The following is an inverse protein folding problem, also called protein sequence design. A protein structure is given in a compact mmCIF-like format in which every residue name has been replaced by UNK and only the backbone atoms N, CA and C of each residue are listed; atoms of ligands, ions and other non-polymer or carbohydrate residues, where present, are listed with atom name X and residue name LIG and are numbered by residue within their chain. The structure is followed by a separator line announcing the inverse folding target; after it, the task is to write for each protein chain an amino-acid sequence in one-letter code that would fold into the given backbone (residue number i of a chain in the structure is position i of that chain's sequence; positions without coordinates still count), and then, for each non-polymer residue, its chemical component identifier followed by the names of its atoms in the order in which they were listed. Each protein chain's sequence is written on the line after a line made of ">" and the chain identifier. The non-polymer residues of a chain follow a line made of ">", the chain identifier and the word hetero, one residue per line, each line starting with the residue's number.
data_IF_331181031544
#
_entry.id   IF_331181031544
#
_cell.length_a   1.000
_cell.length_b   1.000
_cell.length_c   1.000
_cell.angle_alpha   90.00
_cell.angle_beta   90.00
_cell.angle_gamma   90.00
#
_symmetry.space_group_name_H-M   'P 1'
#
loop_
_entity.id
_entity.type
_entity.pdbx_description
1 polymer ?
#
# COMPACT_ATOMS: atom_id res chain seq x y z
N UNK A 1 -22.87 -15.18 -30.86
CA UNK A 1 -22.88 -14.53 -29.28
C UNK A 1 -22.34 -13.01 -29.35
N UNK A 2 -20.73 -13.32 -30.14
CA UNK A 2 -19.78 -11.98 -30.26
C UNK A 2 -20.62 -11.04 -31.05
N UNK A 3 -22.00 -10.82 -31.35
CA UNK A 3 -22.91 -10.64 -31.68
C UNK A 3 -23.13 -9.29 -31.16
N UNK A 4 -23.34 -8.61 -29.93
CA UNK A 4 -23.01 -7.58 -29.32
C UNK A 4 -22.26 -6.89 -29.51
N UNK A 5 -20.84 -7.34 -29.79
CA UNK A 5 -19.62 -6.42 -30.22
C UNK A 5 -19.43 -5.69 -30.92
N UNK A 6 -19.59 -4.28 -30.55
CA UNK A 6 -19.40 -2.99 -31.58
C UNK A 6 -17.90 -3.34 -32.17
N UNK A 7 -17.40 -3.15 -31.55
CA UNK A 7 -16.04 -2.81 -31.62
C UNK A 7 -14.89 -3.29 -30.40
N UNK A 8 -13.51 -3.59 -30.33
CA UNK A 8 -12.71 -3.83 -29.41
C UNK A 8 -11.51 -3.84 -29.73
N UNK A 9 -10.37 -3.10 -29.00
CA UNK A 9 -9.19 -3.67 -28.75
C UNK A 9 -8.34 -4.66 -28.23
N UNK A 10 -7.46 -4.92 -28.20
CA UNK A 10 -6.62 -5.91 -27.32
C UNK A 10 -5.64 -5.90 -27.40
N UNK A 11 -4.95 -6.21 -26.49
CA UNK A 11 -3.12 -7.10 -26.64
C UNK A 11 -3.47 -8.05 -26.16
N UNK A 12 -1.60 -8.74 -26.33
CA UNK A 12 -2.08 -10.04 -26.18
C UNK A 12 -2.51 -11.64 -26.98
N UNK A 13 -3.41 -12.27 -26.16
CA UNK A 13 -3.97 -13.11 -26.68
C UNK A 13 -4.88 -12.66 -27.32
N UNK A 14 -5.42 -13.30 -28.61
CA UNK A 14 -6.55 -13.30 -29.33
C UNK A 14 -7.52 -13.47 -29.02
N UNK A 15 -8.65 -12.83 -28.68
CA UNK A 15 -10.01 -12.89 -28.16
C UNK A 15 -10.80 -14.04 -29.05
N UNK A 16 -11.39 -15.20 -27.57
CA UNK A 16 -11.93 -16.49 -28.40
C UNK A 16 -12.57 -16.46 -29.38
N UNK A 17 -13.66 -15.38 -29.84
CA UNK A 17 -14.19 -15.13 -30.80
C UNK A 17 -13.68 -14.41 -32.19
N UNK A 18 -12.38 -14.43 -32.12
CA UNK A 18 -11.15 -13.74 -33.09
C UNK A 18 -11.61 -12.06 -33.96
N UNK A 19 -12.34 -11.51 -32.90
CA UNK A 19 -12.67 -10.16 -33.57
C UNK A 19 -12.17 -8.79 -32.82
N UNK A 20 -12.23 -8.20 -33.16
CA UNK A 20 -11.05 -6.69 -32.65
C UNK A 20 -9.71 -6.24 -33.57
N UNK A 21 -9.27 -5.30 -33.11
CA UNK A 21 -8.22 -4.37 -32.90
C UNK A 21 -6.79 -4.75 -32.30
N UNK A 22 -6.26 -5.79 -32.93
CA UNK A 22 -4.85 -6.37 -32.43
C UNK A 22 -3.68 -4.94 -32.18
N UNK A 23 -3.47 -4.61 -30.53
CA UNK A 23 -2.45 -3.75 -30.59
C UNK A 23 -1.05 -4.29 -29.84
N UNK A 24 -0.16 -3.39 -30.59
CA UNK A 24 1.07 -4.40 -29.10
C UNK A 24 0.76 -3.35 -28.03
N UNK A 25 1.95 -4.13 -27.12
CA UNK A 25 1.57 -3.93 -25.83
C UNK A 25 2.19 -2.85 -25.77
N UNK A 26 1.92 -1.94 -24.70
CA UNK A 26 1.88 -0.39 -24.15
C UNK A 26 2.14 0.41 -25.17
N UNK A 27 1.00 0.47 -25.85
CA UNK A 27 0.06 1.56 -26.74
C UNK A 27 -0.60 2.89 -25.92
N UNK A 28 -0.13 4.10 -26.16
CA UNK A 28 -0.57 5.22 -25.52
C UNK A 28 -2.29 5.24 -25.55
N UNK A 29 -3.03 5.76 -24.95
CA UNK A 29 -4.29 5.42 -24.36
C UNK A 29 -5.48 5.58 -25.31
N UNK A 30 -4.71 6.96 -26.29
CA UNK A 30 -5.29 7.38 -27.39
C UNK A 30 -5.20 6.73 -28.25
N UNK A 31 -4.25 5.30 -28.51
CA UNK A 31 -4.55 4.60 -29.18
C UNK A 31 -5.52 3.74 -28.91
N UNK A 32 -5.61 3.03 -27.85
CA UNK A 32 -6.65 2.55 -27.06
C UNK A 32 -8.25 2.99 -27.71
N UNK A 33 -8.46 4.51 -27.17
CA UNK A 33 -9.65 4.39 -27.34
C UNK A 33 -10.03 4.83 -28.72
N UNK A 34 -9.05 5.25 -29.40
CA UNK A 34 -9.39 4.76 -31.25
C UNK A 34 -10.20 3.62 -31.51
N UNK A 35 -8.53 2.50 -31.39
CA UNK A 35 -9.11 1.18 -31.79
C UNK A 35 -9.75 0.53 -31.22
N UNK A 36 -10.63 0.62 -29.44
CA UNK A 36 -11.74 0.42 -28.93
C UNK A 36 -12.97 0.71 -29.83
N UNK A 37 -12.98 1.92 -30.60
CA UNK A 37 -14.55 2.63 -31.06
C UNK A 37 -14.64 3.71 -30.24
N UNK A 38 -14.16 3.88 -29.35
CA UNK A 38 -14.43 5.16 -28.43
C UNK A 38 -14.25 6.90 -28.50
N UNK A 39 -13.48 7.11 -29.81
CA UNK A 39 -13.36 8.31 -29.88
C UNK A 39 -14.86 9.01 -30.89
N UNK A 40 -16.04 9.04 -29.86
CA UNK A 40 -17.03 9.82 -29.82
C UNK A 40 -17.51 10.37 -28.13
N UNK A 41 -18.03 11.49 -28.56
CA UNK A 41 -18.99 11.74 -27.12
C UNK A 41 -20.23 11.09 -27.07
N UNK A 42 -21.16 10.98 -25.56
CA UNK A 42 -22.33 10.88 -25.60
C UNK A 42 -22.82 12.33 -25.83
N UNK A 43 -23.70 12.78 -26.95
CA UNK A 43 -24.86 14.01 -26.68
C UNK A 43 -25.67 13.69 -25.50
N UNK A 44 -26.47 14.96 -25.63
CA UNK A 44 -28.30 15.32 -24.92
C UNK A 44 -28.66 15.65 -25.42
N UNK A 45 -29.87 15.81 -25.52
CA UNK A 45 -30.95 16.75 -26.59
C UNK A 45 -32.40 16.32 -25.93
N UNK A 46 -33.59 17.68 -25.37
CA UNK A 46 -34.44 16.98 -24.93
C UNK A 46 -35.56 16.11 -25.76
N UNK A 47 -36.05 15.28 -24.71
CA UNK A 47 -37.35 14.34 -24.98
C UNK A 47 -38.30 14.92 -26.00
N UNK A 48 -38.65 14.46 -27.52
CA UNK A 48 -39.82 14.85 -27.88
C UNK A 48 -40.42 13.79 -28.38
N UNK A 49 -41.95 13.88 -28.18
CA UNK A 49 -42.63 12.78 -28.57
C UNK A 49 -44.16 13.27 -29.42
N UNK A 50 -44.53 12.80 -30.24
CA UNK A 50 -45.99 12.79 -31.00
C UNK A 50 -47.06 11.91 -30.36
N UNK A 51 -47.77 13.38 -29.98
CA UNK A 51 -49.44 12.94 -29.78
C UNK A 51 -50.11 12.01 -30.83
N UNK A 52 -50.10 12.64 -32.14
CA UNK A 52 -50.87 12.77 -32.70
C UNK A 52 -50.27 11.40 -34.03
N UNK A 53 -51.47 10.50 -34.55
CA UNK A 53 -51.11 9.27 -35.45
C UNK A 53 -51.48 9.50 -36.70
N UNK A 54 -52.18 11.25 -36.66
CA UNK A 54 -53.17 11.45 -38.17
C UNK A 54 -52.08 12.52 -38.80
N UNK A 55 -51.28 12.00 -39.77
CA UNK A 55 -50.81 12.17 -40.85
C UNK A 55 -49.31 13.01 -40.50
N UNK A 56 -48.61 12.85 -41.12
CA UNK A 56 -46.67 13.32 -41.16
C UNK A 56 -46.75 14.80 -40.32
N UNK A 57 -47.55 15.73 -39.88
CA UNK A 57 -47.86 16.55 -38.89
C UNK A 57 -48.32 16.75 -37.73
N UNK A 58 -47.85 15.64 -36.77
CA UNK A 58 -48.73 15.33 -35.46
C UNK A 58 -47.89 16.28 -34.40
N UNK A 59 -48.32 16.45 -33.71
CA UNK A 59 -48.34 17.64 -32.68
C UNK A 59 -46.97 16.97 -31.77
N UNK A 60 -45.56 17.76 -32.08
CA UNK A 60 -44.45 17.71 -30.84
C UNK A 60 -44.65 18.08 -30.01
N UNK A 61 -44.81 17.02 -28.84
CA UNK A 61 -44.70 17.70 -27.09
C UNK A 61 -43.11 17.19 -27.00
N UNK A 62 -42.66 18.02 -25.85
CA UNK A 62 -41.51 17.72 -24.85
C UNK A 62 -41.73 16.92 -23.68
N UNK A 63 -41.07 16.07 -23.59
CA UNK A 63 -41.11 15.63 -22.22
C UNK A 63 -40.26 16.09 -21.09
N UNK A 64 -39.70 17.17 -20.38
CA UNK A 64 -38.63 18.11 -19.89
C UNK A 64 -38.27 17.23 -18.65
N UNK A 65 -38.38 16.21 -18.03
CA UNK A 65 -38.06 15.48 -16.97
C UNK A 65 -37.10 14.72 -18.08
N UNK A 66 -37.28 14.41 -19.01
CA UNK A 66 -35.77 12.84 -19.62
C UNK A 66 -35.06 13.82 -20.57
N UNK A 67 -34.24 13.03 -21.25
CA UNK A 67 -33.22 13.51 -22.06
C UNK A 67 -32.80 12.22 -22.58
N UNK A 68 -32.73 12.78 -24.38
CA UNK A 68 -32.29 11.72 -25.37
C UNK A 68 -30.60 11.55 -24.91
N UNK A 69 -30.12 10.60 -25.22
CA UNK A 69 -28.72 10.14 -24.93
C UNK A 69 -28.67 9.74 -26.82
N UNK A 70 -27.39 10.45 -27.39
CA UNK A 70 -26.86 9.77 -28.78
C UNK A 70 -25.75 10.14 -29.14
N UNK A 71 -24.91 9.23 -30.05
CA UNK A 71 -23.69 9.54 -30.32
C UNK A 71 -23.43 10.71 -31.11
N UNK A 72 -22.27 11.52 -31.18
CA UNK A 72 -21.93 12.68 -31.59
C UNK A 72 -21.83 12.43 -32.90
N UNK A 73 -20.91 11.21 -33.16
CA UNK A 73 -20.29 10.95 -34.66
C UNK A 73 -21.56 10.53 -35.32
N UNK A 74 -22.32 9.19 -35.56
CA UNK A 74 -23.69 8.35 -36.34
C UNK A 74 -24.94 9.33 -35.72
N UNK A 75 -24.83 10.12 -34.73
CA UNK A 75 -26.38 10.31 -34.31
C UNK A 75 -27.10 9.64 -33.69
N UNK A 76 -26.82 8.66 -33.80
CA UNK A 76 -27.34 7.17 -33.63
C UNK A 76 -28.33 7.42 -31.84
N UNK A 77 -29.51 7.11 -31.93
CA UNK A 77 -29.91 7.24 -30.43
C UNK A 77 -29.29 5.98 -29.18
N UNK A 78 -28.66 6.68 -28.05
CA UNK A 78 -28.31 5.50 -27.28
C UNK A 78 -29.09 4.98 -26.45
N UNK A 79 -30.26 5.99 -25.54
CA UNK A 79 -31.58 5.89 -24.44
C UNK A 79 -31.77 7.02 -24.27
N UNK A 80 -33.10 6.91 -23.56
CA UNK A 80 -33.57 7.87 -22.32
C UNK A 80 -33.46 7.77 -21.52
N UNK A 81 -32.72 8.95 -20.65
CA UNK A 81 -32.51 9.20 -18.82
C UNK A 81 -33.17 10.20 -18.49
N UNK A 82 -33.42 10.16 -17.45
CA UNK A 82 -33.71 11.45 -16.29
C UNK A 82 -32.66 12.73 -16.79
N UNK A 83 -32.82 13.98 -16.56
CA UNK A 83 -32.10 15.30 -16.65
C UNK A 83 -31.00 14.75 -15.34
N UNK A 84 -31.63 14.26 -14.84
CA UNK A 84 -30.75 14.02 -13.26
C UNK A 84 -29.41 13.03 -13.54
N UNK A 85 -29.82 12.56 -14.61
CA UNK A 85 -28.43 11.49 -14.81
C UNK A 85 -27.30 11.89 -15.18
N UNK A 86 -26.55 11.57 -14.99
CA UNK A 86 -24.59 12.15 -15.38
C UNK A 86 -23.88 11.18 -15.51
N UNK A 87 -23.77 11.17 -17.35
CA UNK A 87 -23.30 10.64 -18.14
C UNK A 87 -22.36 10.30 -18.29
N UNK A 88 -21.33 8.74 -18.22
CA UNK A 88 -20.02 9.08 -17.96
C UNK A 88 -19.43 8.94 -19.48
N UNK A 89 -18.62 9.66 -19.91
CA UNK A 89 -18.41 9.30 -21.51
C UNK A 89 -17.20 8.20 -21.96
N UNK A 90 -17.28 7.64 -22.53
CA UNK A 90 -16.22 6.53 -23.39
C UNK A 90 -14.98 6.95 -22.94
N UNK A 91 -15.03 8.00 -23.41
CA UNK A 91 -13.26 8.68 -23.10
C UNK A 91 -13.07 8.53 -21.61
N UNK A 92 -13.87 9.19 -20.62
CA UNK A 92 -13.55 9.20 -19.50
C UNK A 92 -12.80 7.62 -18.64
N UNK A 93 -13.50 6.74 -19.14
CA UNK A 93 -13.24 4.92 -19.21
C UNK A 93 -12.29 4.12 -19.57
N UNK A 94 -11.19 5.28 -20.34
CA UNK A 94 -9.79 5.19 -21.41
C UNK A 94 -8.84 5.78 -20.16
N UNK A 95 -9.36 7.10 -20.20
CA UNK A 95 -8.82 8.07 -19.12
C UNK A 95 -8.30 7.41 -17.56
N UNK A 96 -9.54 6.98 -17.48
CA UNK A 96 -9.47 6.11 -15.58
C UNK A 96 -7.67 4.92 -15.67
N UNK A 97 -7.26 4.82 -16.89
CA UNK A 97 -6.65 4.00 -17.02
C UNK A 97 -4.60 4.60 -17.20
N UNK A 98 -4.80 6.32 -17.65
CA UNK A 98 -3.35 7.02 -17.81
C UNK A 98 -2.52 7.33 -16.59
N UNK A 99 -2.44 7.29 -15.61
CA UNK A 99 -2.06 7.30 -14.75
C UNK A 99 -1.48 5.81 -14.16
N UNK A 100 -2.80 4.60 -13.90
CA UNK A 100 -2.02 3.28 -13.56
C UNK A 100 -1.22 2.97 -14.94
N UNK A 101 -1.38 2.76 -15.93
CA UNK A 101 -0.64 2.69 -17.09
C UNK A 101 0.61 3.12 -17.45
N UNK A 102 0.73 4.65 -17.23
CA UNK A 102 1.90 5.37 -17.20
C UNK A 102 3.15 5.13 -15.41
N UNK A 103 2.35 5.17 -14.67
CA UNK A 103 3.29 5.00 -13.52
C UNK A 103 2.76 3.74 -12.91
N UNK A 104 1.81 3.59 -12.52
CA UNK A 104 1.73 2.08 -11.56
C UNK A 104 1.61 0.75 -11.87
N UNK A 105 2.55 0.72 -13.43
CA UNK A 105 2.63 -0.48 -14.11
C UNK A 105 1.94 -1.71 -14.26
N UNK A 106 0.14 -1.22 -14.37
CA UNK A 106 -0.81 -1.54 -15.10
C UNK A 106 -0.70 -1.31 -16.59
N UNK A 107 -1.41 -2.89 -17.38
CA UNK A 107 -1.18 -3.04 -18.76
C UNK A 107 -2.61 -3.25 -19.42
N UNK A 108 -3.21 -1.82 -20.05
CA UNK A 108 -4.31 -2.24 -20.66
C UNK A 108 -4.29 -3.40 -21.45
N UNK A 109 -5.17 -4.12 -21.26
CA UNK A 109 -5.44 -5.54 -22.25
C UNK A 109 -6.78 -5.79 -23.30
N UNK A 110 -8.24 -5.12 -22.58
CA UNK A 110 -8.78 -5.39 -23.64
C UNK A 110 -9.84 -3.79 -23.33
N UNK A 111 -10.37 -3.02 -24.50
CA UNK A 111 -11.39 -2.41 -24.27
C UNK A 111 -12.30 -2.06 -25.54
N UNK A 112 -13.17 -1.93 -24.96
CA UNK A 112 -14.65 -2.00 -26.15
C UNK A 112 -15.71 -1.52 -25.76
N UNK A 113 -16.61 -1.25 -27.16
CA UNK A 113 -18.06 -1.00 -26.84
C UNK A 113 -19.02 -2.06 -27.27
N UNK A 114 -19.89 -2.27 -26.72
CA UNK A 114 -20.97 -3.51 -26.87
C UNK A 114 -22.45 -2.65 -27.30
N UNK A 115 -23.31 -3.26 -27.38
CA UNK A 115 -24.91 -2.90 -27.33
C UNK A 115 -24.82 -1.80 -28.23
N UNK A 116 -24.25 -1.44 -29.17
CA UNK A 116 -24.31 -0.34 -30.15
C UNK A 116 -24.27 0.96 -29.15
N UNK A 117 -22.91 0.93 -28.85
CA UNK A 117 -22.42 1.97 -28.16
C UNK A 117 -23.06 2.14 -26.42
N UNK A 118 -24.18 1.17 -26.19
CA UNK A 118 -24.69 1.57 -24.53
C UNK A 118 -23.87 1.56 -23.71
N UNK A 119 -23.35 0.48 -24.07
CA UNK A 119 -22.17 -0.06 -23.05
C UNK A 119 -20.75 -0.56 -23.25
N UNK A 120 -20.03 0.03 -22.40
CA UNK A 120 -18.60 0.29 -22.63
C UNK A 120 -18.07 -0.15 -21.40
N UNK A 121 -16.25 -0.89 -21.60
CA UNK A 121 -15.09 -1.52 -20.61
C UNK A 121 -13.90 -1.02 -21.60
N UNK A 122 -13.12 -0.98 -20.43
CA UNK A 122 -11.69 -0.62 -20.20
C UNK A 122 -11.17 -1.92 -19.29
N UNK A 123 -10.25 -2.79 -19.79
CA UNK A 123 -9.51 -3.06 -18.46
C UNK A 123 -8.26 -3.49 -18.76
N UNK A 124 -7.24 -3.19 -17.57
CA UNK A 124 -6.07 -3.56 -17.50
C UNK A 124 -5.66 -4.24 -16.74
N UNK A 125 -4.78 -5.24 -16.69
CA UNK A 125 -3.86 -6.01 -15.55
C UNK A 125 -3.12 -5.57 -14.87
N UNK A 126 -3.14 -5.70 -13.38
CA UNK A 126 -2.35 -5.33 -12.61
C UNK A 126 -1.05 -5.49 -12.43
N UNK A 127 -0.71 -6.58 -13.36
CA UNK A 127 0.95 -7.17 -12.62
C UNK A 127 0.73 -7.99 -11.39
N UNK A 128 0.09 -8.62 -10.94
CA UNK A 128 -0.13 -9.56 -9.42
C UNK A 128 -0.79 -10.54 -10.32
N UNK A 129 -0.30 -11.67 -10.52
CA UNK A 129 -0.71 -13.20 -10.71
C UNK A 129 -0.43 -14.59 -10.31
N UNK A 130 -0.78 -15.36 -9.95
CA UNK A 130 -0.27 -16.91 -9.40
C UNK A 130 -0.68 -17.91 -10.35
N UNK A 131 0.54 -19.17 -10.51
CA UNK A 131 0.22 -20.22 -10.99
C UNK A 131 -1.03 -21.52 -9.89
N UNK A 132 -2.07 -21.47 -10.59
CA UNK A 132 -2.54 -22.63 -9.74
C UNK A 132 -1.91 -24.17 -10.11
N UNK A 133 -2.65 -25.17 -9.73
CA UNK A 133 -1.79 -26.24 -10.07
C UNK A 133 -2.09 -26.77 -11.38
N UNK A 134 -0.84 -27.42 -12.34
CA UNK A 134 -0.61 -27.82 -13.93
C UNK A 134 -0.48 -26.58 -14.32
N UNK A 135 0.37 -25.29 -13.68
CA UNK A 135 1.05 -24.58 -14.64
C UNK A 135 -0.13 -23.62 -15.33
N UNK A 136 -2.01 -23.64 -14.82
CA UNK A 136 -2.66 -22.87 -14.87
C UNK A 136 -2.05 -21.33 -14.55
N UNK A 137 -2.11 -20.55 -15.67
CA UNK A 137 -1.67 -18.76 -14.68
C UNK A 137 -3.17 -17.97 -14.91
N UNK A 138 -3.31 -17.79 -13.73
CA UNK A 138 -4.67 -16.52 -13.37
C UNK A 138 -3.89 -15.49 -13.07
N UNK A 139 -3.80 -14.25 -14.20
CA UNK A 139 -4.01 -13.06 -13.71
C UNK A 139 -4.87 -12.03 -12.93
N UNK A 140 -4.61 -10.91 -12.13
CA UNK A 140 -5.08 -10.17 -11.62
C UNK A 140 -6.14 -8.50 -12.74
N UNK A 141 -6.51 -8.72 -13.07
CA UNK A 141 -7.01 -7.23 -13.73
C UNK A 141 -8.04 -6.44 -12.43
N UNK A 142 -8.13 -5.30 -13.27
CA UNK A 142 -8.65 -4.02 -12.85
C UNK A 142 -9.91 -3.73 -13.82
N UNK A 143 -11.10 -3.79 -13.71
CA UNK A 143 -12.07 -3.45 -14.83
C UNK A 143 -12.77 -2.86 -14.33
N UNK A 144 -13.15 -1.41 -15.16
CA UNK A 144 -14.51 -0.74 -15.01
C UNK A 144 -14.96 -0.32 -16.39
N UNK A 145 -15.90 -0.83 -16.21
CA UNK A 145 -17.67 -0.98 -16.85
C UNK A 145 -18.63 0.55 -16.34
N UNK A 146 -19.15 0.52 -17.93
CA UNK A 146 -20.22 1.29 -17.38
C UNK A 146 -21.72 1.03 -18.47
N UNK A 147 -22.69 2.35 -18.02
CA UNK A 147 -24.14 2.19 -19.08
C UNK A 147 -24.45 3.32 -19.31
N UNK A 148 -24.93 3.90 -20.53
CA UNK A 148 -25.68 4.70 -20.89
C UNK A 148 -27.13 4.69 -20.80
N UNK A 149 -27.08 3.49 -20.82
CA UNK A 149 -28.74 3.04 -20.84
C UNK A 149 -29.06 2.38 -19.34
N UNK A 150 -28.91 3.06 -18.29
CA UNK A 150 -29.47 2.49 -16.69
C UNK A 150 -29.05 1.05 -16.61
N UNK A 151 -28.63 0.13 -17.32
CA UNK A 151 -28.51 -1.59 -17.32
C UNK A 151 -27.28 -1.64 -16.49
N UNK A 152 -26.30 -0.90 -16.29
CA UNK A 152 -25.24 -1.21 -15.91
C UNK A 152 -24.85 0.68 -15.08
N UNK A 153 -24.68 0.51 -13.63
CA UNK A 153 -23.97 1.77 -12.54
C UNK A 153 -22.90 1.65 -12.98
N UNK A 154 -21.91 2.69 -13.21
CA UNK A 154 -20.16 2.76 -13.33
C UNK A 154 -19.86 2.15 -12.75
N UNK A 155 -18.88 0.92 -13.11
CA UNK A 155 -18.53 0.03 -11.70
C UNK A 155 -17.59 -0.80 -11.86
N UNK A 156 -16.34 -0.21 -11.09
CA UNK A 156 -15.38 -0.43 -11.07
C UNK A 156 -14.98 -1.47 -10.17
N UNK A 157 -13.83 -3.05 -10.24
CA UNK A 157 -14.12 -4.34 -10.19
C UNK A 157 -12.64 -4.73 -9.81
N UNK A 158 -11.79 -4.98 -9.33
CA UNK A 158 -11.06 -6.31 -9.35
C UNK A 158 -11.44 -7.23 -9.79
N UNK A 159 -10.56 -8.43 -10.74
CA UNK A 159 -11.32 -9.44 -11.34
C UNK A 159 -10.20 -9.94 -11.56
N UNK A 160 -10.24 -11.55 -11.83
CA UNK A 160 -9.55 -12.28 -12.72
C UNK A 160 -9.93 -12.83 -14.07
N UNK A 161 -11.06 -12.57 -14.32
CA UNK A 161 -11.60 -12.58 -15.61
C UNK A 161 -11.34 -11.56 -16.87
N UNK A 162 -10.71 -12.40 -17.54
CA UNK A 162 -10.30 -11.47 -18.97
C UNK A 162 -11.82 -11.07 -19.83
N UNK A 163 -12.06 -9.95 -20.14
CA UNK A 163 -12.88 -9.52 -20.56
C UNK A 163 -12.97 -8.72 -21.85
N UNK A 164 -13.14 -9.84 -22.83
CA UNK A 164 -13.75 -9.70 -24.06
C UNK A 164 -14.87 -9.58 -24.83
N UNK A 165 -16.03 -9.89 -24.03
CA UNK A 165 -16.94 -9.85 -24.33
C UNK A 165 -18.58 -9.75 -23.29
N UNK A 166 -19.58 -9.59 -23.81
CA UNK A 166 -20.86 -9.22 -23.02
C UNK A 166 -21.22 -10.33 -22.05
N UNK A 167 -20.23 -11.42 -22.39
CA UNK A 167 -20.53 -12.75 -21.29
C UNK A 167 -18.99 -12.89 -20.14
N UNK A 168 -18.18 -12.60 -20.63
CA UNK A 168 -17.37 -12.30 -19.72
C UNK A 168 -17.61 -11.37 -18.80
N UNK A 169 -17.86 -10.14 -19.59
CA UNK A 169 -18.18 -8.96 -18.54
C UNK A 169 -19.31 -8.80 -17.50
N UNK A 170 -20.12 -9.82 -18.08
CA UNK A 170 -21.35 -10.07 -16.74
C UNK A 170 -20.84 -11.05 -16.00
N UNK A 171 -19.91 -12.22 -16.02
CA UNK A 171 -19.45 -13.18 -15.53
C UNK A 171 -18.12 -12.06 -14.37
N UNK A 172 -17.62 -11.00 -15.09
CA UNK A 172 -15.73 -10.35 -14.17
C UNK A 172 -17.48 -9.52 -13.13
N UNK A 173 -18.36 -8.99 -13.24
CA UNK A 173 -19.04 -8.05 -12.64
C UNK A 173 -20.06 -9.17 -11.43
N UNK A 174 -20.50 -9.83 -11.61
CA UNK A 174 -21.14 -11.21 -10.81
C UNK A 174 -20.12 -11.83 -9.95
N UNK A 175 -20.33 -11.63 -8.24
CA UNK A 175 -19.26 -12.41 -7.74
C UNK A 175 -18.29 -11.39 -6.97
N UNK A 176 -18.26 -10.16 -7.02
CA UNK A 176 -16.54 -9.75 -6.31
C UNK A 176 -17.29 -8.88 -5.37
N UNK A 177 -16.77 -9.16 -4.14
CA UNK A 177 -17.14 -8.23 -2.66
C UNK A 177 -16.60 -7.05 -2.71
N UNK A 178 -15.41 -6.62 -3.56
CA UNK A 178 -14.58 -5.23 -4.14
C UNK A 178 -15.00 -4.21 -4.97
N UNK A 179 -16.12 -4.47 -5.29
CA UNK A 179 -16.58 -3.54 -6.23
C UNK A 179 -17.03 -2.35 -5.80
N UNK A 180 -16.54 -1.37 -6.61
CA UNK A 180 -17.00 0.15 -6.35
C UNK A 180 -18.00 0.65 -7.30
N UNK A 181 -19.45 0.44 -7.02
CA UNK A 181 -20.40 0.97 -8.02
C UNK A 181 -20.47 2.41 -7.73
N UNK A 182 -20.63 2.89 -8.81
CA UNK A 182 -21.00 4.76 -9.17
C UNK A 182 -22.62 5.02 -9.21
N UNK A 183 -23.30 5.03 -8.86
CA UNK A 183 -24.68 5.28 -9.33
C UNK A 183 -25.13 6.34 -10.67
N UNK A 184 -26.34 6.08 -11.43
CA UNK A 184 -26.31 7.71 -12.50
C UNK A 184 -26.30 8.95 -11.92
N UNK A 185 -26.95 8.68 -10.79
CA UNK A 185 -27.26 10.04 -10.21
C UNK A 185 -25.94 10.73 -9.43
N UNK A 186 -25.22 10.31 -9.62
CA UNK A 186 -23.82 10.38 -8.70
C UNK A 186 -22.97 10.82 -10.25
N UNK A 187 -21.85 12.08 -10.09
CA UNK A 187 -21.01 12.34 -10.54
C UNK A 187 -19.67 11.28 -10.84
N UNK A 188 -19.43 10.63 -11.75
CA UNK A 188 -18.49 10.25 -12.02
C UNK A 188 -17.15 10.83 -11.46
N UNK A 189 -16.33 10.16 -10.55
CA UNK A 189 -15.12 10.67 -9.58
C UNK A 189 -13.71 9.77 -10.09
N UNK A 190 -12.81 9.73 -11.16
CA UNK A 190 -11.87 9.00 -11.09
C UNK A 190 -11.05 8.50 -10.13
N UNK A 191 -10.95 9.89 -9.35
CA UNK A 191 -10.25 9.87 -7.79
C UNK A 191 -10.30 8.65 -7.00
N UNK A 192 -11.72 9.67 -6.29
CA UNK A 192 -12.33 8.91 -5.87
C UNK A 192 -12.82 7.44 -5.49
N UNK A 193 -12.60 6.82 -6.92
CA UNK A 193 -13.22 5.23 -7.05
C UNK A 193 -11.73 4.76 -6.83
N UNK A 194 -11.09 5.11 -7.45
CA UNK A 194 -9.30 4.75 -7.28
C UNK A 194 -8.88 4.67 -5.71
N UNK A 195 -9.54 5.56 -5.15
CA UNK A 195 -9.07 5.74 -3.32
C UNK A 195 -10.09 4.82 -2.78
N UNK A 196 -11.01 4.42 -3.20
CA UNK A 196 -11.99 3.86 -2.66
C UNK A 196 -12.21 1.90 -2.74
N UNK A 197 -11.31 1.52 -4.26
CA UNK A 197 -10.92 0.86 -4.61
C UNK A 197 -8.97 0.33 -3.65
N UNK A 198 -8.71 1.02 -2.99
CA UNK A 198 -7.33 0.86 -2.73
C UNK A 198 -6.18 1.30 -3.36
N UNK A 199 -6.47 1.38 -4.47
CA UNK A 199 -5.52 1.78 -5.62
C UNK A 199 -5.46 3.92 -5.70
N UNK A 200 -4.61 3.78 -4.40
CA UNK A 200 -4.28 4.82 -4.14
C UNK A 200 -3.31 5.34 -5.14
N UNK A 201 -3.49 6.21 -6.23
CA UNK A 201 -2.86 6.23 -7.40
C UNK A 201 -2.01 7.75 -7.11
N UNK A 202 -2.63 8.72 -6.70
CA UNK A 202 -1.99 10.63 -6.09
C UNK A 202 -1.42 10.43 -5.05
N UNK A 203 -1.47 9.34 -4.10
CA UNK A 203 -0.66 8.89 -2.77
C UNK A 203 0.74 8.67 -3.53
N UNK A 204 0.66 7.90 -3.86
CA UNK A 204 1.59 6.74 -4.40
C UNK A 204 2.52 7.87 -5.35
N UNK A 205 2.29 8.78 -6.22
CA UNK A 205 2.80 9.51 -7.12
C UNK A 205 3.48 10.33 -6.14
N UNK A 206 2.67 11.41 -5.08
CA UNK A 206 3.63 12.44 -4.68
C UNK A 206 4.56 11.83 -3.92
N UNK A 207 4.67 10.72 -3.23
CA UNK A 207 5.69 9.41 -2.73
C UNK A 207 6.67 9.05 -3.96
N UNK A 208 6.66 8.93 -4.76
CA UNK A 208 7.17 8.36 -5.93
C UNK A 208 7.84 9.68 -6.40
N UNK A 209 7.32 10.81 -6.90
CA UNK A 209 7.87 12.15 -7.21
C UNK A 209 8.99 12.39 -6.46
N UNK A 210 8.30 12.60 -5.15
CA UNK A 210 9.39 13.36 -3.93
C UNK A 210 10.49 11.73 -3.49
N UNK A 211 10.21 10.36 -3.70
CA UNK A 211 11.43 9.72 -3.83
C UNK A 211 11.87 9.11 -5.01
N UNK A 212 11.39 10.02 -6.20
CA UNK A 212 12.59 10.37 -7.17
C UNK A 212 13.66 11.46 -7.23
N UNK A 213 12.77 12.26 -6.52
CA UNK A 213 13.49 13.46 -6.34
C UNK A 213 14.78 13.39 -5.31
N UNK A 214 14.26 12.77 -4.62
CA UNK A 214 15.24 12.18 -3.53
C UNK A 214 16.12 10.95 -3.63
N UNK A 215 15.58 10.35 -5.14
CA UNK A 215 16.94 9.04 -5.43
C UNK A 215 17.76 10.17 -6.05
N UNK A 216 17.05 10.88 -7.06
CA UNK A 216 18.43 11.94 -7.91
C UNK A 216 19.36 12.73 -6.66
N UNK A 217 18.87 12.78 -5.93
CA UNK A 217 19.55 13.32 -4.49
C UNK A 217 20.80 12.16 -4.22
N UNK A 218 21.68 11.64 -5.00
CA UNK A 218 22.39 10.81 -4.47
C UNK A 218 22.79 10.82 -2.94
N UNK A 219 22.24 10.56 -1.84
CA UNK A 219 23.28 10.74 -0.66
C UNK A 219 24.27 9.66 -0.57
N UNK A 220 25.63 10.00 -1.21
CA UNK A 220 26.35 9.70 -1.24
C UNK A 220 26.76 9.30 0.17
N UNK A 221 27.23 7.51 -0.01
CA UNK A 221 27.40 7.02 1.35
C UNK A 221 28.18 7.82 2.28
N UNK A 222 28.98 8.53 1.34
CA UNK A 222 30.35 9.60 2.55
C UNK A 222 29.45 10.77 3.09
N UNK A 223 28.58 10.66 2.74
CA UNK A 223 27.54 11.90 3.21
C UNK A 223 26.37 11.62 4.32
N UNK A 224 25.56 10.59 4.21
CA UNK A 224 24.94 9.78 5.10
C UNK A 224 26.05 9.31 6.53
N UNK A 225 27.19 8.14 6.13
CA UNK A 225 28.07 8.17 7.05
C UNK A 225 28.80 9.45 7.54
N UNK A 226 28.83 10.88 7.22
CA UNK A 226 29.65 11.90 7.69
C UNK A 226 28.76 12.39 8.65
N UNK A 227 27.42 12.74 8.17
CA UNK A 227 26.42 12.68 9.21
C UNK A 227 26.30 11.89 10.64
N UNK A 228 26.30 10.66 10.30
CA UNK A 228 26.37 9.52 11.50
C UNK A 228 27.69 9.52 12.41
N UNK A 229 28.84 10.06 11.65
CA UNK A 229 29.37 10.01 12.39
C UNK A 229 29.86 11.12 13.05
N UNK A 230 29.09 12.42 12.94
CA UNK A 230 29.06 14.04 13.57
C UNK A 230 28.22 13.29 14.67
N UNK A 231 27.28 12.77 14.94
CA UNK A 231 26.49 12.38 15.53
C UNK A 231 26.68 11.40 16.28
N UNK A 232 27.48 10.19 15.82
CA UNK A 232 28.41 9.20 17.10
C UNK A 232 29.38 9.44 17.20
N UNK A 233 29.48 10.83 18.12
CA UNK A 233 31.31 11.37 18.54
C UNK A 233 31.85 10.46 19.36
N UNK A 234 31.15 9.46 19.44
CA UNK A 234 31.07 8.96 21.22
C UNK A 234 32.71 7.96 21.22
N UNK A 235 33.68 7.82 19.68
CA UNK A 235 34.64 7.59 19.54
C UNK A 235 35.80 8.14 20.21
N UNK A 236 35.48 9.78 20.15
CA UNK A 236 36.41 10.78 20.48
C UNK A 236 36.37 10.54 22.47
N UNK A 237 34.90 10.77 23.13
CA UNK A 237 34.77 11.38 24.05
C UNK A 237 34.37 9.81 24.84
N UNK A 238 34.49 8.88 24.82
CA UNK A 238 34.57 7.22 25.55
C UNK A 238 35.15 7.53 27.05
N UNK A 239 35.81 7.98 26.76
CA UNK A 239 37.39 7.82 28.31
C UNK A 239 37.48 9.10 28.73
N UNK A 240 36.11 10.43 28.08
CA UNK A 240 35.89 11.33 29.46
C UNK A 240 35.29 11.22 30.22
N UNK A 241 35.17 11.70 31.33
CA UNK A 241 34.15 11.76 32.31
C UNK A 241 32.28 12.12 31.97
N UNK A 242 31.73 11.72 32.35
CA UNK A 242 30.65 12.16 31.98
C UNK A 242 30.07 13.64 31.57
N UNK A 243 30.48 14.24 32.44
CA UNK A 243 29.78 16.05 32.36
C UNK A 243 30.90 16.53 31.16
N UNK A 244 31.90 15.95 30.99
CA UNK A 244 32.35 16.29 30.06
C UNK A 244 32.34 15.55 28.34
N UNK A 245 31.43 14.30 28.51
CA UNK A 245 31.19 13.81 27.39
C UNK A 245 29.61 14.75 27.11
N UNK A 246 29.09 14.77 28.19
CA UNK A 246 27.66 15.76 28.29
C UNK A 246 27.61 16.92 27.64
N UNK A 247 29.24 17.71 27.72
CA UNK A 247 29.26 18.90 27.06
C UNK A 247 29.29 18.79 25.66
N UNK A 248 30.55 18.07 25.32
CA UNK A 248 30.94 18.17 24.17
C UNK A 248 29.26 17.52 23.07
N UNK A 249 28.91 16.75 24.11
CA UNK A 249 27.42 16.01 23.07
C UNK A 249 26.64 17.32 23.06
N UNK A 250 26.52 18.22 23.61
CA UNK A 250 25.56 19.41 23.72
C UNK A 250 26.00 20.32 22.36
N UNK A 251 27.35 20.53 22.63
CA UNK A 251 28.20 21.55 21.58
C UNK A 251 27.94 21.34 20.00
N UNK A 252 28.15 19.27 20.22
CA UNK A 252 28.44 19.07 18.80
C UNK A 252 27.45 18.54 18.11
N UNK A 253 26.88 17.14 18.95
CA UNK A 253 25.37 16.21 18.59
C UNK A 253 24.04 17.26 18.29
N UNK A 254 24.15 17.73 19.53
CA UNK A 254 22.55 18.68 19.92
C UNK A 254 22.02 18.97 18.46
N UNK A 255 22.71 20.49 18.24
CA UNK A 255 22.30 20.81 16.95
C UNK A 255 21.92 19.81 15.81
N UNK A 256 22.52 18.87 16.06
CA UNK A 256 22.62 17.97 14.43
C UNK A 256 21.28 17.25 14.66
N UNK A 257 21.05 16.45 16.09
CA UNK A 257 20.03 16.18 16.23
C UNK A 257 18.79 16.70 16.19
N UNK A 258 18.97 18.15 16.20
CA UNK A 258 17.53 19.20 16.21
C UNK A 258 17.16 19.02 14.58
N UNK A 259 18.73 19.09 14.31
CA UNK A 259 18.05 19.72 12.54
C UNK A 259 17.15 18.51 11.87
N UNK A 260 17.81 17.37 12.55
CA UNK A 260 17.28 16.08 11.82
C UNK A 260 15.40 16.03 12.62
N UNK A 261 15.64 16.20 14.02
CA UNK A 261 13.98 16.12 14.38
C UNK A 261 13.10 17.43 13.56
N UNK A 262 13.73 18.42 13.22
CA UNK A 262 12.95 19.15 12.64
C UNK A 262 12.84 18.92 11.14
N UNK A 263 13.48 18.84 10.90
CA UNK A 263 13.21 17.83 9.63
C UNK A 263 12.24 16.45 9.49
N UNK A 264 12.70 15.92 10.28
CA UNK A 264 12.19 13.80 10.86
C UNK A 264 10.38 14.98 10.58
N UNK A 265 10.20 15.97 11.53
CA UNK A 265 7.95 16.55 11.75
C UNK A 265 7.97 16.70 10.10
N UNK A 266 8.67 17.46 9.78
CA UNK A 266 8.76 18.14 7.96
C UNK A 266 8.23 17.11 7.15
N UNK A 267 8.80 16.30 7.24
CA UNK A 267 8.82 15.05 6.51
C UNK A 267 7.32 14.11 6.66
N UNK A 268 7.19 14.13 8.29
CA UNK A 268 6.20 13.11 8.69
C UNK A 268 4.80 13.66 8.00
N UNK A 269 5.01 15.20 7.99
CA UNK A 269 3.89 15.54 7.37
C UNK A 269 3.34 15.39 5.96
N UNK A 270 4.67 15.23 5.17
CA UNK A 270 4.22 14.89 4.13
C UNK A 270 4.07 13.64 3.70
N UNK A 271 4.34 12.63 4.16
CA UNK A 271 4.36 11.34 4.11
C UNK A 271 2.81 11.03 4.44
N UNK A 272 2.45 9.92 3.61
CA UNK A 272 1.03 9.38 4.05
C UNK A 272 0.92 8.16 4.91
N UNK A 273 0.04 8.05 5.95
CA UNK A 273 -0.43 6.86 7.09
C UNK A 273 -0.12 5.54 6.09
N UNK A 274 0.52 4.66 6.80
CA UNK A 274 0.05 3.29 6.31
C UNK A 274 1.25 2.78 5.79
N UNK A 275 2.41 3.64 5.22
CA UNK A 275 3.69 3.55 4.15
C UNK A 275 4.69 2.98 5.59
N UNK A 276 5.77 2.33 5.18
CA UNK A 276 6.76 1.76 5.71
C UNK A 276 7.40 2.71 6.28
N UNK A 277 7.70 3.95 5.43
CA UNK A 277 8.40 5.09 5.63
C UNK A 277 8.07 6.25 6.75
N UNK A 278 6.78 5.73 6.85
CA UNK A 278 5.58 6.88 8.12
C UNK A 278 5.38 6.11 9.00
N UNK A 279 5.78 4.45 9.13
CA UNK A 279 5.99 3.76 10.08
C UNK A 279 7.03 4.04 11.07
N UNK A 280 8.22 4.30 10.11
CA UNK A 280 9.74 4.24 10.37
C UNK A 280 9.71 5.77 11.47
N UNK A 281 9.09 7.38 10.44
CA UNK A 281 9.11 8.39 10.91
C UNK A 281 8.63 8.53 12.31
N UNK A 282 7.39 7.78 12.77
CA UNK A 282 6.37 7.45 13.41
C UNK A 282 6.98 7.14 15.11
N UNK A 283 7.47 5.61 14.68
CA UNK A 283 8.46 5.11 15.51
C UNK A 283 9.49 5.62 16.14
N UNK A 284 10.41 6.85 15.01
CA UNK A 284 11.21 7.26 15.85
C UNK A 284 11.02 8.81 15.95
N UNK A 285 9.80 9.59 15.85
CA UNK A 285 9.05 10.57 16.33
C UNK A 285 8.46 10.22 17.59
N UNK A 286 8.23 9.31 17.92
CA UNK A 286 7.48 9.07 19.25
C UNK A 286 8.67 8.29 20.52
N UNK A 287 9.58 8.03 20.04
CA UNK A 287 10.50 7.54 21.02
C UNK A 287 11.95 9.02 21.00
N UNK A 288 11.36 9.75 20.50
CA UNK A 288 12.65 10.93 20.19
C UNK A 288 13.28 11.19 21.67
N UNK A 289 12.78 11.50 22.89
CA UNK A 289 13.11 11.58 24.10
C UNK A 289 13.97 10.43 24.36
N UNK A 290 13.52 9.35 24.12
CA UNK A 290 14.48 8.05 24.41
C UNK A 290 15.86 8.25 23.76
N UNK A 291 15.99 8.50 22.22
CA UNK A 291 16.69 8.29 21.42
C UNK A 291 18.03 9.62 21.65
N UNK A 292 17.34 10.93 22.21
CA UNK A 292 17.67 12.01 22.40
C UNK A 292 18.84 11.86 24.03
N UNK A 293 18.28 10.95 24.97
CA UNK A 293 18.56 11.22 26.09
C UNK A 293 20.07 10.91 26.39
N UNK A 294 20.85 10.36 25.30
CA UNK A 294 22.36 10.65 26.02
C UNK A 294 23.04 11.73 25.64
N UNK A 295 22.22 13.05 25.16
CA UNK A 295 22.94 14.37 24.86
C UNK A 295 22.95 14.39 26.29
N UNK A 296 21.67 14.56 26.84
CA UNK A 296 21.68 15.21 28.13
C UNK A 296 22.19 14.34 29.40
N UNK A 297 22.29 13.08 29.14
CA UNK A 297 23.41 11.63 30.32
C UNK A 297 24.87 11.51 30.09
N UNK A 298 26.06 11.98 30.09
CA UNK A 298 26.71 11.77 29.96
C UNK A 298 27.25 10.31 30.70
N UNK A 299 26.41 9.49 31.19
CA UNK A 299 26.59 8.27 31.43
C UNK A 299 25.85 6.91 30.39
N UNK A 300 25.16 7.70 30.01
CA UNK A 300 23.99 6.85 29.09
C UNK A 300 24.93 6.40 27.36
N UNK A 301 25.01 5.58 26.84
CA UNK A 301 25.77 5.50 26.00
C UNK A 301 24.48 5.41 24.37
N UNK A 302 24.75 6.04 23.40
CA UNK A 302 23.94 6.08 22.74
C UNK A 302 23.61 4.58 21.38
N UNK A 303 23.86 3.99 21.75
CA UNK A 303 23.67 2.54 21.04
C UNK A 303 23.27 1.28 22.23
N UNK A 304 22.42 0.59 21.99
CA UNK A 304 22.58 -0.62 22.66
C UNK A 304 23.45 -1.87 22.39
N UNK A 305 24.26 -1.82 21.54
CA UNK A 305 25.04 -3.00 21.07
C UNK A 305 25.84 -3.64 22.67
N UNK A 306 25.66 -2.69 23.96
CA UNK A 306 26.05 -3.64 24.90
C UNK A 306 24.90 -4.62 25.00
N UNK A 307 23.73 -4.03 25.05
CA UNK A 307 22.41 -5.42 25.26
C UNK A 307 22.61 -6.39 24.05
N UNK A 308 22.97 -5.80 23.23
CA UNK A 308 22.07 -6.90 22.18
C UNK A 308 23.53 -8.27 22.49
N UNK A 309 24.36 -7.49 22.66
CA UNK A 309 25.63 -8.62 22.64
C UNK A 309 25.32 -9.75 24.02
N UNK A 310 24.43 -9.29 24.85
CA UNK A 310 24.24 -9.91 26.02
C UNK A 310 22.96 -10.89 25.97
N UNK A 311 22.25 -10.53 25.01
CA UNK A 311 20.85 -11.08 24.52
C UNK A 311 21.41 -12.40 23.55
N UNK A 312 22.52 -12.16 22.95
CA UNK A 312 22.65 -12.57 22.01
C UNK A 312 22.99 -14.71 22.28
N UNK A 313 23.41 -14.64 23.69
CA UNK A 313 23.23 -16.25 23.52
C UNK A 313 21.81 -17.03 23.98
N UNK A 314 20.48 -16.10 23.90
CA UNK A 314 19.41 -16.48 24.65
C UNK A 314 18.82 -16.44 22.74
N UNK A 315 19.19 -15.62 21.58
CA UNK A 315 18.49 -16.39 20.63
C UNK A 315 19.47 -16.98 19.72
N UNK A 316 20.56 -17.34 19.91
CA UNK A 316 21.47 -19.07 19.67
C UNK A 316 20.34 -19.78 20.38
N UNK A 317 20.56 -19.82 21.84
CA UNK A 317 20.08 -21.32 22.75
C UNK A 317 18.68 -21.36 22.23
N UNK A 318 17.54 -20.07 22.15
CA UNK A 318 16.23 -20.75 21.89
C UNK A 318 16.20 -21.46 20.23
N UNK A 319 16.99 -21.27 19.67
CA UNK A 319 17.04 -22.00 18.18
C UNK A 319 17.89 -23.63 18.35
N UNK A 320 18.27 -23.89 19.62
CA UNK A 320 18.96 -25.36 19.71
C UNK A 320 18.18 -25.81 20.98
N UNK A 321 17.05 -25.39 21.78
CA UNK A 321 16.76 -25.76 22.77
C UNK A 321 15.70 -26.43 22.12
N UNK A 322 15.39 -28.02 21.99
CA UNK A 322 14.52 -28.62 21.06
C UNK A 322 13.43 -29.28 21.80
N UNK A 323 13.63 -28.90 23.22
CA UNK A 323 12.58 -28.94 24.30
C UNK A 323 12.15 -28.57 25.33
N UNK A 324 12.45 -26.99 24.83
CA UNK A 324 11.44 -26.12 25.49
C UNK A 324 10.50 -25.56 25.23
N UNK A 325 9.36 -26.34 25.12
CA UNK A 325 8.31 -26.92 24.04
C UNK A 325 6.82 -25.50 25.17
N UNK A 326 6.89 -25.25 26.27
CA UNK A 326 5.97 -25.06 26.96
C UNK A 326 5.93 -23.48 27.86
N UNK A 327 5.34 -22.55 28.01
CA UNK A 327 5.49 -21.27 28.77
C UNK A 327 5.93 -21.73 30.10
N UNK A 328 5.65 -22.71 30.85
CA UNK A 328 6.24 -23.25 32.49
C UNK A 328 7.70 -23.30 32.05
N UNK A 329 8.16 -24.06 30.92
CA UNK A 329 9.90 -24.20 30.71
C UNK A 329 10.13 -23.05 30.57
N UNK A 330 9.30 -22.04 30.04
CA UNK A 330 10.24 -20.99 29.37
C UNK A 330 9.96 -19.54 30.43
N UNK A 331 9.54 -20.04 31.61
CA UNK A 331 9.91 -19.06 32.72
C UNK A 331 10.49 -19.28 33.76
N UNK A 332 10.77 -20.37 33.50
CA UNK A 332 11.91 -21.55 34.57
C UNK A 332 13.48 -21.24 33.89
N UNK A 333 13.60 -21.02 32.36
CA UNK A 333 14.73 -20.55 31.87
C UNK A 333 14.81 -19.75 32.53
N UNK A 334 13.93 -18.26 31.98
CA UNK A 334 13.77 -16.40 32.14
C UNK A 334 14.15 -16.88 34.10
N UNK A 335 13.88 -17.54 34.29
CA UNK A 335 14.60 -16.66 35.98
C UNK A 335 15.89 -17.38 36.21
N UNK A 336 16.20 -18.51 35.75
CA UNK A 336 17.85 -18.99 35.48
C UNK A 336 18.47 -18.03 35.06
N UNK A 337 18.21 -18.15 33.75
CA UNK A 337 18.90 -17.06 32.98
C UNK A 337 19.32 -15.69 33.54
N UNK A 338 18.42 -14.66 34.29
CA UNK A 338 18.74 -13.77 35.33
C UNK A 338 19.77 -13.67 35.73
N UNK A 339 19.14 -15.20 36.65
CA UNK A 339 20.40 -15.30 38.15
C UNK A 339 22.18 -15.17 37.09
N UNK A 340 22.16 -15.74 36.22
CA UNK A 340 23.52 -16.60 35.60
C UNK A 340 23.94 -15.25 35.32
N UNK A 341 22.71 -14.00 34.67
CA UNK A 341 23.75 -12.71 33.85
C UNK A 341 23.79 -11.81 34.80
N UNK A 342 22.52 -12.30 35.76
CA UNK A 342 23.42 -10.78 37.22
C UNK A 342 24.50 -11.29 38.07
N UNK A 343 24.62 -12.62 38.16
CA UNK A 343 26.18 -13.37 38.70
C UNK A 343 26.98 -12.47 37.82
N UNK A 344 27.33 -12.64 36.85
CA UNK A 344 28.68 -12.25 35.59
C UNK A 344 28.57 -10.87 35.45
N UNK A 345 27.45 -10.43 35.98
CA UNK A 345 27.64 -8.60 36.03
C UNK A 345 28.07 -7.93 37.19
N UNK A 346 28.24 -8.92 38.38
CA UNK A 346 28.98 -8.95 39.77
C UNK A 346 29.76 -9.79 39.99
N UNK A 347 30.86 -9.86 38.34
CA UNK A 347 32.03 -10.23 38.71
C UNK A 347 31.95 -11.95 38.96
N UNK A 348 31.21 -12.68 39.22
CA UNK A 348 30.77 -14.02 39.58
C UNK A 348 31.07 -14.97 38.76
N UNK A 349 31.90 -16.20 38.97
CA UNK A 349 31.89 -17.70 38.16
C UNK A 349 30.44 -18.09 38.61
N UNK A 350 29.24 -18.30 37.03
CA UNK A 350 27.78 -18.67 37.27
C UNK A 350 27.97 -19.96 37.58
N UNK A 351 28.95 -20.95 37.57
CA UNK A 351 28.84 -22.31 37.47
C UNK A 351 28.67 -22.12 39.42
N UNK A 352 30.26 -21.53 39.94
CA UNK A 352 30.61 -21.61 41.26
C UNK A 352 29.54 -20.90 41.82
N UNK A 353 28.68 -19.60 41.27
CA UNK A 353 27.65 -19.53 42.12
C UNK A 353 26.21 -20.22 42.29
N UNK A 354 26.01 -20.94 41.15
CA UNK A 354 24.49 -21.56 41.10
C UNK A 354 24.58 -23.13 41.70
N UNK A 355 26.67 -23.33 42.04
CA UNK A 355 26.65 -24.90 42.86
C UNK A 355 26.45 -24.80 44.00
N UNK A 356 27.28 -23.54 44.34
CA UNK A 356 26.93 -23.21 46.29
C UNK A 356 25.82 -22.65 46.53
N UNK A 357 24.92 -21.94 45.57
CA UNK A 357 23.40 -21.32 45.93
C UNK A 357 22.55 -23.00 46.12
N UNK A 358 22.64 -24.08 45.29
CA UNK A 358 21.99 -24.89 44.98
C UNK A 358 22.72 -26.25 46.31
N UNK A 359 23.51 -26.03 46.75
CA UNK A 359 23.96 -26.36 47.67
C UNK A 359 23.49 -26.24 49.19
N UNK A 360 23.45 -24.61 49.15
CA UNK A 360 22.98 -24.41 50.39
C UNK A 360 21.06 -24.35 50.14
N UNK A 361 20.59 -24.34 49.09
CA UNK A 361 19.00 -23.62 49.28
C UNK A 361 17.98 -24.87 50.42
N UNK A 362 18.64 -26.18 50.55
CA UNK A 362 17.58 -27.07 51.52
C UNK A 362 17.81 -26.63 52.82
N UNK A 363 19.06 -25.89 53.07
CA UNK A 363 19.17 -25.77 54.71
C UNK A 363 19.00 -24.26 54.49
N UNK A 364 18.85 -23.26 53.84
CA UNK A 364 18.72 -22.08 54.23
C UNK A 364 17.35 -21.43 54.75
N UNK A 365 17.49 -20.40 55.37
CA UNK A 365 16.08 -19.65 56.15
C UNK A 365 15.69 -19.44 55.10
N UNK A 366 14.47 -19.13 55.11
CA UNK A 366 13.16 -18.52 54.21
C UNK A 366 13.61 -17.11 54.23
N UNK A 367 13.52 -16.59 55.18
CA UNK A 367 14.08 -15.47 55.68
C UNK A 367 15.58 -14.77 55.10
N UNK A 368 15.84 -15.47 54.72
CA UNK A 368 17.73 -14.95 54.60
C UNK A 368 18.25 -15.64 53.21
N UNK A 369 16.79 -16.08 52.16
CA UNK A 369 17.09 -16.41 50.86
C UNK A 369 17.54 -15.30 50.00
N UNK A 370 17.49 -14.00 50.44
CA UNK A 370 18.17 -12.34 49.55
C UNK A 370 19.26 -12.75 49.96
N UNK A 371 19.92 -13.23 50.88
CA UNK A 371 21.40 -13.13 50.92
C UNK A 371 22.41 -14.44 49.26
N UNK A 372 21.21 -14.84 49.20
CA UNK A 372 22.20 -15.93 48.05
C UNK A 372 21.72 -15.39 46.62
N UNK A 373 21.20 -13.83 46.76
CA UNK A 373 21.16 -13.00 45.15
C UNK A 373 22.53 -12.74 45.06
N UNK A 374 22.91 -12.77 43.29
CA UNK A 374 23.91 -12.27 43.12
C UNK A 374 24.52 -11.19 43.24
N UNK A 375 24.30 -10.26 43.89
CA UNK A 375 24.55 -8.91 44.12
C UNK A 375 24.80 -8.80 46.01
N UNK A 376 25.08 -10.07 46.38
CA UNK A 376 24.87 -10.25 47.78
C UNK A 376 25.64 -11.21 48.43
N UNK A 377 25.84 -11.75 47.45
CA UNK A 377 26.37 -13.46 47.36
C UNK A 377 28.01 -13.12 47.84
N UNK A 378 28.36 -14.48 48.72
CA UNK A 378 29.87 -14.83 49.07
C UNK A 378 29.81 -15.66 49.03
N UNK A 379 31.01 -16.35 48.10
CA UNK A 379 31.58 -17.45 48.29
C UNK A 379 31.73 -18.44 49.36
N UNK A 380 31.34 -19.67 50.11
CA UNK A 380 31.58 -20.12 51.00
C UNK A 380 33.27 -20.37 51.59
#
# INVERSE_FOLDING_TARGET
>A
MAHLIETIAYAGTTPWHGLGNQLTQKQPIEVWQREAGMDWQIQESPVHFKSDAIAHLGAIHSFPEQKVLFRSDTKAPLSVVSNRDHTVQPREVIEFYRDLTEVSGYELETAGVLKGGRKFWALARTGQGTALKDNDQVNGYLLLATSCDGTLATTATPTTVRVVCNNTLTIALDGTSREIKVPHNTRFNPKAVKTQLGIAVSQWDDFMYRMRALAERKVQWHEALGFFMNVYIEREIRELKPDARRRIRQEKAAPLMDALHAWMIAQRQLVHDGLVIAKALDYSLKRWTALSRYLNDGTVPIDNNHIEQQNRPWALGSKNWLFAGSLRSGKRAAALMSLIQSAKLNGHDPYEYLKDVLERLPTQKMSAIGELLPHKWQSA
#
